data_IF_874392376619
#
_entry.id   IF_874392376619
#
_cell.length_a   1.000
_cell.length_b   1.000
_cell.length_c   1.000
_cell.angle_alpha   90.00
_cell.angle_beta   90.00
_cell.angle_gamma   90.00
#
_symmetry.space_group_name_H-M   'P 1'
#
loop_
_entity.id
_entity.type
_entity.pdbx_description
1 polymer ?
#
# COMPACT_ATOMS: atom_id res chain seq x y z
N UNK A 1 9.84 32.49 -4.14
CA UNK A 1 9.63 31.22 -4.48
C UNK A 1 10.06 29.91 -4.27
N UNK A 2 9.95 29.17 -2.92
CA UNK A 2 10.79 28.90 -2.16
C UNK A 2 10.20 27.81 -1.55
N UNK A 3 9.14 26.88 -2.06
CA UNK A 3 8.72 26.28 -1.37
C UNK A 3 9.18 24.93 -0.99
N UNK A 4 8.32 24.64 0.36
CA UNK A 4 8.39 23.15 0.98
C UNK A 4 9.47 22.35 1.24
N UNK A 5 9.95 23.00 2.48
CA UNK A 5 10.12 21.84 3.27
C UNK A 5 9.33 20.49 3.41
N UNK A 6 9.43 19.72 2.83
CA UNK A 6 8.41 18.58 2.35
C UNK A 6 9.18 17.71 3.16
N UNK A 7 8.52 17.66 4.74
CA UNK A 7 8.64 16.65 5.55
C UNK A 7 8.90 15.21 5.24
N UNK A 8 9.72 14.53 5.40
CA UNK A 8 10.57 13.33 5.48
C UNK A 8 9.26 12.63 6.03
N UNK A 9 8.90 12.00 5.93
CA UNK A 9 7.91 10.52 6.50
C UNK A 9 6.67 10.35 5.94
N UNK A 10 6.13 11.43 4.74
CA UNK A 10 4.32 11.55 4.59
C UNK A 10 3.58 11.79 3.05
N UNK A 11 4.84 11.87 2.24
CA UNK A 11 4.63 12.18 1.03
C UNK A 11 4.57 10.85 0.19
N UNK A 12 5.28 9.56 0.36
CA UNK A 12 5.05 8.46 0.03
C UNK A 12 3.49 7.79 0.25
N UNK A 13 3.17 8.18 1.79
CA UNK A 13 1.98 7.68 1.96
C UNK A 13 0.88 7.95 1.45
N UNK A 14 0.60 9.12 1.00
CA UNK A 14 -0.66 9.46 0.28
C UNK A 14 -1.02 9.15 -1.36
N UNK A 15 1.01 8.33 -2.13
CA UNK A 15 0.29 7.74 -3.23
C UNK A 15 -0.09 6.61 -3.23
N UNK A 16 0.26 5.67 -2.06
CA UNK A 16 -0.12 4.39 -1.99
C UNK A 16 -1.68 4.43 -1.69
N UNK A 17 -2.05 5.35 -0.66
CA UNK A 17 -3.53 5.78 -0.16
C UNK A 17 -4.40 5.68 -1.97
N UNK A 18 -3.91 7.07 -2.66
CA UNK A 18 -4.58 6.97 -3.97
C UNK A 18 -4.56 5.76 -4.49
N UNK A 19 -3.60 4.86 -4.97
CA UNK A 19 -3.77 3.48 -5.80
C UNK A 19 -4.41 2.56 -4.95
N UNK A 20 -4.52 2.78 -3.72
CA UNK A 20 -5.50 1.94 -3.27
C UNK A 20 -7.12 2.04 -2.99
N UNK A 21 -7.39 3.57 -3.15
CA UNK A 21 -8.52 3.64 -3.87
C UNK A 21 -9.19 3.54 -4.87
N UNK A 22 -7.95 3.81 -5.90
CA UNK A 22 -8.26 2.92 -7.68
C UNK A 22 -8.95 1.99 -7.23
N UNK A 23 -7.64 0.68 -6.73
CA UNK A 23 -8.28 -0.65 -6.49
C UNK A 23 -9.32 -0.65 -6.09
N UNK A 24 -9.66 -0.49 -4.90
CA UNK A 24 -11.18 -0.26 -4.65
C UNK A 24 -12.12 -0.25 -5.55
N UNK A 25 -12.36 0.75 -5.83
CA UNK A 25 -13.24 1.35 -7.08
C UNK A 25 -13.25 0.32 -8.41
N UNK A 26 -11.80 0.10 -8.75
CA UNK A 26 -11.88 -1.09 -9.82
C UNK A 26 -12.74 -2.53 -9.17
N UNK A 27 -12.55 -3.35 -8.31
CA UNK A 27 -12.34 -4.29 -7.42
C UNK A 27 -14.40 -4.03 -7.69
N UNK A 28 -14.73 -2.76 -7.55
CA UNK A 28 -16.48 -2.87 -6.99
C UNK A 28 -17.23 -2.93 -8.56
N UNK A 29 -16.54 -3.39 -9.47
CA UNK A 29 -17.06 -3.66 -10.91
C UNK A 29 -17.45 -4.76 -11.45
N UNK A 30 -17.68 -5.17 -12.08
CA UNK A 30 -17.58 -6.64 -12.64
C UNK A 30 -16.35 -6.60 -13.76
N UNK A 31 -15.58 -7.30 -12.80
CA UNK A 31 -14.01 -8.02 -14.04
C UNK A 31 -14.07 -9.20 -14.69
N UNK A 32 -13.50 -9.80 -15.76
CA UNK A 32 -13.04 -10.43 -16.46
C UNK A 32 -11.39 -11.26 -15.68
N UNK A 33 -11.58 -11.32 -14.76
CA UNK A 33 -10.48 -11.75 -14.52
C UNK A 33 -10.16 -13.37 -14.76
N UNK A 34 -9.02 -13.32 -16.04
CA UNK A 34 -8.51 -14.84 -15.75
C UNK A 34 -7.26 -15.19 -14.67
N UNK A 35 -6.98 -16.18 -14.75
CA UNK A 35 -6.38 -17.02 -13.51
C UNK A 35 -5.11 -16.20 -12.95
N UNK A 36 -4.45 -15.64 -14.12
CA UNK A 36 -3.03 -15.16 -14.22
C UNK A 36 -3.30 -13.78 -12.86
N UNK A 37 -4.37 -13.48 -13.69
CA UNK A 37 -5.30 -11.63 -13.18
C UNK A 37 -5.29 -12.14 -12.25
N UNK A 38 -5.92 -12.77 -11.57
CA UNK A 38 -6.86 -12.42 -9.93
C UNK A 38 -5.85 -13.95 -9.37
N UNK A 39 -4.89 -14.34 -9.45
CA UNK A 39 -3.49 -14.75 -8.60
C UNK A 39 -2.33 -13.38 -8.34
N UNK A 40 -2.42 -12.58 -9.05
CA UNK A 40 -1.88 -11.35 -8.97
C UNK A 40 -2.96 -10.06 -8.39
N UNK A 41 -3.85 -10.17 -8.35
CA UNK A 41 -4.94 -9.70 -7.27
C UNK A 41 -4.86 -10.02 -6.18
N UNK A 42 -4.73 -11.12 -5.93
CA UNK A 42 -5.17 -11.68 -4.26
C UNK A 42 -3.34 -11.70 -3.73
N UNK A 43 -2.73 -11.47 -4.41
CA UNK A 43 -1.03 -11.79 -3.67
C UNK A 43 -0.62 -10.31 -3.58
N UNK A 44 -1.42 -9.15 -4.19
CA UNK A 44 -1.17 -7.51 -4.03
C UNK A 44 -2.01 -7.54 -3.16
N UNK A 45 -3.88 -7.50 -2.46
CA UNK A 45 -4.50 -7.56 -1.83
C UNK A 45 -4.20 -8.29 -0.31
N UNK A 46 -3.18 -9.33 -0.43
CA UNK A 46 -2.24 -9.95 0.72
C UNK A 46 -1.62 -8.83 1.35
N UNK A 47 -0.96 -8.46 0.37
CA UNK A 47 0.02 -7.12 1.25
C UNK A 47 -0.21 -6.19 1.45
N UNK A 48 -1.46 -5.71 0.89
CA UNK A 48 -2.30 -4.85 1.56
C UNK A 48 -2.65 -4.98 2.90
N UNK A 49 -3.18 -6.09 2.93
CA UNK A 49 -3.83 -6.09 4.20
C UNK A 49 -2.65 -6.46 5.41
N UNK A 50 -1.77 -7.66 5.13
CA UNK A 50 -0.38 -7.76 6.02
C UNK A 50 0.16 -5.98 6.40
N UNK A 51 0.61 -4.99 5.03
CA UNK A 51 0.28 -3.51 5.58
C UNK A 51 -0.20 -3.10 6.47
N UNK A 52 -1.66 -3.00 6.57
CA UNK A 52 -2.27 -2.34 7.45
C UNK A 52 -2.23 -3.28 8.99
N UNK A 53 -2.03 -4.24 8.52
CA UNK A 53 -1.68 -5.27 10.23
C UNK A 53 -0.58 -4.17 11.17
N UNK A 54 0.54 -4.37 9.98
CA UNK A 54 1.65 -3.90 10.20
C UNK A 54 1.98 -2.27 10.72
N UNK A 55 0.79 -1.77 10.54
CA UNK A 55 0.66 0.07 10.76
C UNK A 55 -0.11 -0.39 11.88
N UNK A 56 -1.02 -0.73 12.31
CA UNK A 56 -2.08 -1.33 13.41
C UNK A 56 -0.69 -1.58 14.80
N UNK A 57 0.13 -2.88 14.45
CA UNK A 57 0.89 -2.70 15.62
C UNK A 57 1.89 -1.73 16.03
N UNK A 58 2.45 -0.55 14.74
CA UNK A 58 3.37 0.60 15.08
C UNK A 58 2.78 1.38 15.87
N UNK A 59 0.91 1.45 15.66
CA UNK A 59 0.63 2.92 16.32
C UNK A 59 0.14 1.85 17.40
N UNK A 60 0.16 0.88 17.82
CA UNK A 60 0.14 0.50 19.15
C UNK A 60 1.11 0.42 19.97
N UNK A 61 2.27 0.37 19.49
CA UNK A 61 3.53 0.41 20.27
C UNK A 61 4.03 1.68 20.39
N UNK A 62 3.59 2.42 19.23
CA UNK A 62 3.74 4.11 19.69
C UNK A 62 2.63 4.85 21.16
N UNK A 63 1.76 4.65 20.87
CA UNK A 63 0.68 4.07 21.96
C UNK A 63 1.16 4.09 23.52
N UNK A 64 2.05 2.53 23.34
CA UNK A 64 2.34 2.55 24.33
C UNK A 64 4.06 2.71 24.71
N UNK A 65 4.55 4.12 24.38
CA UNK A 65 5.64 4.30 24.61
C UNK A 65 7.02 3.22 24.64
N UNK A 66 6.96 2.84 23.16
CA UNK A 66 8.09 1.32 23.24
C UNK A 66 9.34 2.19 22.85
N UNK A 67 10.09 1.61 23.33
CA UNK A 67 12.09 1.73 22.17
C UNK A 67 11.91 2.49 20.87
N UNK A 68 12.33 3.18 20.67
CA UNK A 68 12.34 3.98 19.37
C UNK A 68 13.59 2.96 18.41
N UNK A 69 14.11 2.56 18.59
CA UNK A 69 14.73 1.10 18.26
C UNK A 69 13.55 0.16 17.58
N UNK A 70 12.51 -0.26 18.83
CA UNK A 70 11.98 -1.26 18.19
C UNK A 70 10.99 -0.85 17.22
N UNK A 71 10.63 0.43 17.38
CA UNK A 71 9.94 1.34 16.39
C UNK A 71 10.23 1.31 14.78
N UNK A 72 12.07 1.60 14.59
CA UNK A 72 12.38 1.69 13.99
C UNK A 72 12.49 0.23 12.59
N UNK A 73 12.54 -0.88 13.40
CA UNK A 73 12.93 -1.68 12.93
C UNK A 73 11.12 -2.00 12.28
N UNK A 74 9.99 -2.04 12.74
CA UNK A 74 8.86 -2.21 12.14
C UNK A 74 8.20 -0.56 11.21
N UNK A 75 8.86 0.50 11.33
CA UNK A 75 8.90 1.23 10.06
C UNK A 75 9.64 1.31 9.02
N UNK A 76 10.92 0.80 9.26
CA UNK A 76 11.65 0.11 7.90
C UNK A 76 10.71 -0.92 7.12
N UNK A 77 10.31 -2.09 8.06
CA UNK A 77 9.56 -2.91 7.35
C UNK A 77 8.68 -2.92 6.54
N UNK A 78 7.01 -1.61 7.23
CA UNK A 78 6.51 -0.83 6.16
C UNK A 78 6.87 -0.30 5.16
N UNK A 79 8.33 0.75 5.09
CA UNK A 79 8.31 1.19 4.12
C UNK A 79 9.11 -0.07 2.93
N UNK A 80 9.32 -0.75 3.10
CA UNK A 80 9.86 -1.97 2.43
C UNK A 80 8.44 -2.24 1.61
N UNK A 81 7.59 -2.67 2.01
CA UNK A 81 6.37 -2.84 1.74
C UNK A 81 5.32 -2.11 0.72
N UNK A 82 5.98 -0.85 1.39
CA UNK A 82 5.24 0.34 0.74
C UNK A 82 5.62 0.45 -0.90
N UNK A 83 7.30 0.43 -0.65
CA UNK A 83 7.78 0.40 -1.95
C UNK A 83 7.46 -0.57 -2.71
N UNK A 84 7.89 -1.44 -2.65
CA UNK A 84 7.19 -2.80 -3.50
C UNK A 84 5.67 -3.33 -4.24
N UNK A 85 4.59 -2.60 -2.90
CA UNK A 85 3.50 -1.92 -3.75
C UNK A 85 3.43 -0.80 -4.89
N UNK A 86 4.16 -0.02 -4.60
CA UNK A 86 4.08 1.20 -5.20
C UNK A 86 4.92 0.83 -6.41
N UNK A 87 4.83 -0.38 -6.74
CA UNK A 87 5.91 -0.90 -7.94
C UNK A 87 5.30 -2.02 -8.48
N UNK A 88 4.32 -2.45 -7.94
CA UNK A 88 3.16 -3.76 -8.01
C UNK A 88 1.66 -2.91 -8.58
N UNK A 89 1.25 -2.18 -7.80
CA UNK A 89 -0.21 -1.92 -8.08
C UNK A 89 -0.58 -1.20 -9.28
N UNK A 90 0.60 0.00 -10.08
CA UNK A 90 -0.13 0.74 -11.00
C UNK A 90 -0.20 -0.27 -11.88
N UNK A 91 1.05 -1.03 -12.51
CA UNK A 91 0.61 -2.11 -13.48
C UNK A 91 -0.55 -3.26 -13.47
N UNK A 92 -0.66 -3.44 -12.27
CA UNK A 92 -1.97 -4.38 -11.85
C UNK A 92 -3.30 -3.71 -12.48
N UNK A 93 -3.35 -2.24 -11.61
CA UNK A 93 -4.36 -1.18 -12.12
C UNK A 93 -4.37 -1.06 -13.17
N UNK A 94 -3.32 -1.12 -14.36
CA UNK A 94 -3.60 -0.95 -15.69
C UNK A 94 -4.60 -2.23 -16.19
N UNK A 95 -3.77 -3.37 -15.87
CA UNK A 95 -4.22 -4.75 -16.52
C UNK A 95 -5.76 -5.06 -15.65
N UNK A 96 -6.49 -4.58 -14.66
CA UNK A 96 -7.73 -4.74 -13.94
C UNK A 96 -8.36 -3.62 -14.73
N UNK A 97 -8.26 -2.59 -15.57
CA UNK A 97 -9.11 -1.44 -16.26
C UNK A 97 -9.52 -2.27 -17.92
N UNK A 98 -8.25 -3.10 -18.37
CA UNK A 98 -8.24 -3.82 -19.43
C UNK A 98 -9.34 -4.85 -19.05
N UNK A 99 -9.09 -5.20 -17.77
CA UNK A 99 -10.26 -6.71 -17.59
C UNK A 99 -12.06 -6.19 -17.56
N UNK A 100 -12.37 -4.97 -17.99
CA UNK A 100 -13.50 -4.11 -17.85
C UNK A 100 -14.20 -4.34 -18.82
N UNK A 101 -15.93 -5.26 -18.91
CA UNK A 101 -16.04 -5.75 -20.40
C UNK A 101 -16.50 -4.01 -21.13
#
# INVERSE_FOLDING_TARGET
MGEMSRRAGYAESWDLTYLVEQLRELIGHDLDLGEDLSAELEDVLGSLVLRNQRLRVLQRMVNADRAPDDLAVLRGALEDMDRELMARLPALLERLRSAMP
#
